data_IF_570562939600
#
_entry.id   IF_570562939600
#
_cell.length_a   1.000
_cell.length_b   1.000
_cell.length_c   1.000
_cell.angle_alpha   90.00
_cell.angle_beta   90.00
_cell.angle_gamma   90.00
#
_symmetry.space_group_name_H-M   'P 1'
#
loop_
_entity.id
_entity.type
_entity.pdbx_description
1 polymer ?
#
# COMPACT_ATOMS: atom_id res chain seq x y z
N UNK A 1 44.57 3.64 31.32
CA UNK A 1 45.78 3.38 30.96
C UNK A 1 46.18 3.75 29.49
N UNK A 2 47.15 4.47 28.44
CA UNK A 2 47.65 4.67 27.61
C UNK A 2 48.57 3.49 26.68
N UNK A 3 48.22 2.78 26.12
CA UNK A 3 49.69 2.19 25.48
C UNK A 3 49.82 2.98 24.58
N UNK A 4 51.06 3.35 23.95
CA UNK A 4 52.01 4.41 22.99
C UNK A 4 52.34 2.95 22.42
N UNK A 5 51.84 2.71 21.12
CA UNK A 5 52.72 1.96 20.68
C UNK A 5 53.40 2.67 19.46
N UNK A 6 54.83 2.92 20.04
CA UNK A 6 55.44 3.53 19.11
C UNK A 6 55.99 2.35 17.79
N UNK A 7 55.87 3.03 15.78
CA UNK A 7 56.32 1.81 15.28
C UNK A 7 57.57 2.78 14.48
N UNK A 8 58.39 2.45 14.37
CA UNK A 8 59.61 3.03 13.33
C UNK A 8 59.01 3.49 11.89
N UNK A 9 59.72 4.78 11.39
CA UNK A 9 59.08 5.40 10.42
C UNK A 9 60.13 4.55 9.27
N UNK A 10 58.41 4.06 8.46
CA UNK A 10 59.07 3.80 6.93
C UNK A 10 57.63 3.44 6.38
N UNK A 11 57.25 3.87 5.17
CA UNK A 11 56.44 4.26 4.18
C UNK A 11 55.61 3.08 3.66
N UNK A 12 55.09 2.75 4.64
CA UNK A 12 53.71 2.14 4.54
C UNK A 12 52.45 2.70 5.22
N UNK A 13 52.41 4.00 5.78
CA UNK A 13 51.08 4.64 6.14
C UNK A 13 50.16 5.30 4.83
N UNK A 14 51.14 5.84 4.03
CA UNK A 14 50.45 6.35 2.75
C UNK A 14 49.50 5.33 2.39
N UNK A 15 49.95 3.88 1.93
CA UNK A 15 49.34 3.06 1.39
C UNK A 15 47.94 2.50 1.94
N UNK A 16 47.95 2.33 2.98
CA UNK A 16 46.78 2.66 4.08
C UNK A 16 45.51 3.45 3.96
N UNK A 17 45.68 4.70 3.65
CA UNK A 17 45.10 5.99 3.83
C UNK A 17 44.69 5.92 2.18
N UNK A 18 45.13 5.30 1.79
CA UNK A 18 44.15 5.42 0.19
C UNK A 18 43.26 4.01 0.01
N UNK A 19 43.15 2.74 0.76
CA UNK A 19 42.79 2.02 0.61
C UNK A 19 41.39 2.25 1.42
N UNK A 20 41.57 2.67 2.85
CA UNK A 20 40.46 3.35 3.48
C UNK A 20 39.11 4.17 2.43
N UNK A 21 39.75 5.03 1.94
CA UNK A 21 38.82 5.65 0.95
C UNK A 21 38.54 4.93 -0.33
N UNK A 22 39.41 3.92 -0.71
CA UNK A 22 38.31 3.18 -1.73
C UNK A 22 37.45 2.15 -1.41
N UNK A 23 37.28 1.84 0.02
CA UNK A 23 36.46 0.97 0.67
C UNK A 23 35.04 2.09 1.68
N UNK A 24 35.05 3.18 1.55
CA UNK A 24 34.28 4.21 1.63
C UNK A 24 33.28 3.96 0.32
N UNK A 25 32.44 3.31 0.77
CA UNK A 25 31.27 3.84 -0.64
C UNK A 25 30.95 5.65 -0.69
N UNK A 26 30.95 5.72 -1.73
CA UNK A 26 30.77 7.51 -1.43
C UNK A 26 29.22 7.05 -1.07
N UNK A 27 28.91 8.18 0.02
CA UNK A 27 27.22 8.39 0.40
C UNK A 27 26.85 9.46 -0.65
N UNK A 28 26.63 8.94 -1.35
CA UNK A 28 25.77 8.72 -3.06
C UNK A 28 24.21 8.21 -2.76
N UNK A 29 24.40 8.92 -1.71
CA UNK A 29 22.50 8.92 -1.33
C UNK A 29 22.31 10.48 -1.10
N UNK A 30 22.77 11.07 -1.19
CA UNK A 30 21.59 12.52 -1.10
C UNK A 30 21.06 12.76 -2.69
N UNK A 31 19.91 12.16 -2.22
CA UNK A 31 18.80 12.31 -2.88
C UNK A 31 18.09 13.03 -2.15
N UNK A 32 18.27 14.58 -2.71
CA UNK A 32 17.51 15.39 -2.26
C UNK A 32 17.50 15.81 -0.18
N UNK A 33 18.68 16.20 0.35
CA UNK A 33 18.76 16.24 1.60
C UNK A 33 17.56 17.26 2.15
N UNK A 34 16.48 17.71 1.78
CA UNK A 34 15.64 18.54 2.26
C UNK A 34 14.61 17.62 3.59
N UNK A 35 14.73 17.63 4.87
CA UNK A 35 14.16 17.19 5.72
C UNK A 35 12.65 17.49 5.58
N UNK A 36 12.03 16.15 5.22
CA UNK A 36 10.88 15.83 4.80
C UNK A 36 9.91 15.55 5.78
N UNK A 37 9.02 16.05 6.62
CA UNK A 37 8.22 15.33 7.56
C UNK A 37 6.46 15.17 7.23
N UNK A 38 5.82 14.19 7.40
CA UNK A 38 4.79 13.95 7.18
C UNK A 38 4.13 13.20 8.54
N UNK A 39 2.83 13.75 8.95
CA UNK A 39 2.04 12.85 9.94
C UNK A 39 0.63 12.68 8.66
N UNK A 40 0.30 11.33 8.96
CA UNK A 40 -0.91 10.91 8.28
C UNK A 40 -2.22 9.92 8.96
N UNK A 41 -2.72 10.60 9.17
CA UNK A 41 -4.20 9.88 9.79
C UNK A 41 -4.69 9.21 8.42
N UNK A 42 -5.32 7.97 9.43
CA UNK A 42 -6.73 7.06 8.43
C UNK A 42 -7.19 6.62 9.62
N UNK A 43 -8.80 6.75 8.74
CA UNK A 43 -9.94 6.33 8.93
C UNK A 43 -10.82 5.10 8.55
N UNK A 44 -10.36 3.62 8.41
CA UNK A 44 -10.58 2.79 7.44
C UNK A 44 -12.09 2.12 8.59
N UNK A 45 -12.95 1.61 7.32
CA UNK A 45 -14.01 1.26 7.93
C UNK A 45 -14.12 -0.30 7.27
N UNK A 46 -13.79 -1.06 7.39
CA UNK A 46 -14.20 -2.78 6.80
C UNK A 46 -15.00 -2.64 7.40
N UNK A 47 -16.18 -3.63 5.37
CA UNK A 47 -17.06 -4.04 5.69
C UNK A 47 -16.80 -5.29 4.75
N UNK A 48 -17.88 -6.35 6.18
CA UNK A 48 -18.29 -7.74 5.96
C UNK A 48 -19.58 -8.25 5.29
N UNK A 49 -19.73 -8.63 4.06
CA UNK A 49 -21.59 -9.05 3.84
C UNK A 49 -22.49 -7.52 4.11
N UNK A 50 -21.85 -6.76 3.72
CA UNK A 50 -22.44 -5.03 3.96
C UNK A 50 -22.08 -4.43 5.41
N UNK A 51 -23.11 -4.39 6.04
CA UNK A 51 -23.18 -4.16 7.50
C UNK A 51 -23.31 -4.57 9.02
N UNK A 52 -23.12 -5.96 8.06
CA UNK A 52 -23.65 -7.21 9.33
C UNK A 52 -22.31 -6.91 10.42
N UNK A 53 -20.85 -7.09 9.72
CA UNK A 53 -19.95 -7.24 10.59
C UNK A 53 -19.41 -5.92 10.19
N UNK A 54 -18.90 -4.71 11.07
CA UNK A 54 -18.17 -3.55 10.70
C UNK A 54 -16.79 -3.62 11.35
N UNK A 55 -15.73 -3.27 11.15
CA UNK A 55 -14.47 -3.19 11.81
C UNK A 55 -13.98 -1.62 11.27
N UNK A 56 -14.13 -1.46 12.20
CA UNK A 56 -13.18 0.42 12.37
C UNK A 56 -12.01 0.31 12.81
N UNK A 57 -11.13 1.36 11.85
CA UNK A 57 -9.49 0.94 12.23
C UNK A 57 -8.96 2.26 12.20
N UNK A 58 -8.89 3.13 13.22
CA UNK A 58 -7.91 3.83 12.55
C UNK A 58 -6.49 4.13 13.58
N UNK A 59 -5.45 4.87 12.27
CA UNK A 59 -4.30 4.69 11.85
C UNK A 59 -3.20 6.11 11.83
N UNK A 60 -2.48 6.16 13.06
CA UNK A 60 -1.36 7.16 12.72
C UNK A 60 -0.21 6.87 12.53
N UNK A 61 0.48 7.48 11.21
CA UNK A 61 1.63 7.11 10.69
C UNK A 61 2.40 8.41 10.79
N UNK A 62 3.88 8.37 11.33
CA UNK A 62 4.52 9.42 10.95
C UNK A 62 5.84 8.76 9.84
N UNK A 63 5.44 9.27 9.05
CA UNK A 63 6.88 9.20 7.09
C UNK A 63 5.85 8.35 6.65
N UNK A 64 6.48 6.87 6.82
CA UNK A 64 6.41 5.84 6.64
C UNK A 64 5.78 4.77 7.12
N UNK A 65 5.84 4.90 8.57
CA UNK A 65 5.93 4.04 9.77
C UNK A 65 4.55 4.76 10.72
N UNK A 66 3.65 3.44 10.94
CA UNK A 66 2.35 3.38 12.04
C UNK A 66 2.91 3.19 12.92
N UNK A 67 2.51 4.48 13.75
CA UNK A 67 2.69 4.13 15.53
C UNK A 67 2.12 4.10 16.51
N UNK A 68 0.92 4.46 16.19
CA UNK A 68 -0.35 4.41 17.09
C UNK A 68 -1.43 3.64 16.37
N UNK A 69 -2.31 2.66 16.64
CA UNK A 69 -3.67 1.97 16.12
C UNK A 69 -4.77 2.40 16.66
N UNK A 70 -5.77 2.61 16.85
CA UNK A 70 -7.36 2.12 17.33
C UNK A 70 -7.67 0.68 16.86
N UNK A 71 -7.77 -0.26 17.29
CA UNK A 71 -8.93 -1.42 16.64
C UNK A 71 -9.97 -1.80 17.31
N UNK A 72 -11.03 -0.99 16.45
CA UNK A 72 -12.83 -1.79 17.11
C UNK A 72 -12.74 -2.98 17.57
N UNK A 73 -11.91 -3.98 16.54
CA UNK A 73 -12.23 -5.39 17.55
C UNK A 73 -10.92 -5.23 18.69
N UNK A 74 -10.69 -4.26 18.75
CA UNK A 74 -9.88 -4.40 20.50
C UNK A 74 -10.06 -3.40 21.33
N UNK A 75 -10.84 -2.66 20.90
CA UNK A 75 -11.61 -1.49 21.63
C UNK A 75 -10.49 -0.84 22.12
N UNK A 76 -9.37 -0.50 22.04
CA UNK A 76 -8.31 0.46 23.03
C UNK A 76 -7.19 0.98 21.47
N UNK A 77 -6.47 1.73 22.54
CA UNK A 77 -5.11 2.39 21.22
C UNK A 77 -4.14 1.71 21.53
N UNK A 78 -3.64 1.07 20.83
CA UNK A 78 -2.25 0.42 20.89
C UNK A 78 -0.84 0.86 20.05
N UNK A 79 0.02 1.33 20.78
CA UNK A 79 1.50 1.57 20.17
C UNK A 79 1.87 1.15 19.10
N UNK A 80 1.86 0.85 17.88
CA UNK A 80 2.53 -0.17 16.92
C UNK A 80 3.81 0.05 16.94
N UNK A 81 4.47 1.44 17.37
CA UNK A 81 5.53 1.62 17.40
C UNK A 81 6.45 2.84 19.09
N UNK A 82 7.50 2.47 19.71
CA UNK A 82 7.63 3.26 20.82
C UNK A 82 7.44 4.67 20.85
N UNK A 83 7.30 5.28 19.63
CA UNK A 83 7.15 6.59 19.65
C UNK A 83 4.88 6.71 20.07
N UNK A 84 4.47 6.08 19.87
CA UNK A 84 2.64 6.13 20.09
C UNK A 84 2.58 5.71 22.06
N UNK A 85 3.48 4.98 22.28
CA UNK A 85 3.29 4.51 23.61
C UNK A 85 2.78 5.63 24.58
N UNK A 86 3.14 7.17 24.52
CA UNK A 86 2.43 7.76 25.42
C UNK A 86 1.55 8.49 24.44
N UNK A 87 0.74 8.63 23.16
CA UNK A 87 -0.42 9.00 23.44
C UNK A 87 -1.16 7.33 23.55
N UNK A 88 -1.08 6.66 23.30
CA UNK A 88 -1.75 5.22 23.62
C UNK A 88 -2.00 5.20 25.00
N UNK A 89 -1.23 5.57 25.81
CA UNK A 89 -1.47 5.50 27.54
C UNK A 89 -2.17 6.69 27.82
N UNK A 90 -2.23 7.57 27.43
CA UNK A 90 -2.93 9.02 27.71
C UNK A 90 -4.24 8.80 26.72
N UNK A 91 -4.41 8.33 25.91
CA UNK A 91 -5.63 8.73 24.83
C UNK A 91 -6.74 7.43 25.60
N UNK A 92 -6.11 6.18 26.22
CA UNK A 92 -6.50 4.97 26.94
C UNK A 92 -7.06 5.28 28.49
N UNK A 93 -6.65 6.07 29.00
CA UNK A 93 -7.03 6.82 30.13
C UNK A 93 -7.82 7.60 29.95
N UNK A 94 -8.52 8.15 29.33
CA UNK A 94 -9.84 9.12 28.98
C UNK A 94 -10.95 8.37 28.24
N UNK A 95 -11.51 7.77 29.30
CA UNK A 95 -13.15 6.92 29.06
C UNK A 95 -13.67 7.65 28.21
N UNK A 96 -14.33 8.93 28.19
CA UNK A 96 -15.14 9.24 27.23
C UNK A 96 -14.95 9.43 25.69
N UNK A 97 -13.31 9.63 25.73
CA UNK A 97 -12.84 9.29 24.63
C UNK A 97 -12.89 7.85 24.03
N UNK A 98 -12.76 6.79 24.56
CA UNK A 98 -12.28 5.82 24.10
C UNK A 98 -13.44 4.71 23.72
N UNK A 99 -14.89 5.27 24.73
CA UNK A 99 -16.21 5.14 24.30
C UNK A 99 -16.73 5.68 23.18
N UNK A 100 -16.32 7.16 22.72
CA UNK A 100 -16.39 7.80 21.35
C UNK A 100 -15.71 7.02 20.06
N UNK A 101 -14.93 6.20 20.47
CA UNK A 101 -13.74 5.77 19.55
C UNK A 101 -14.47 4.65 19.42
N UNK A 102 -15.12 3.35 20.29
CA UNK A 102 -15.66 2.14 19.97
C UNK A 102 -16.85 2.57 19.55
N UNK A 103 -17.66 3.92 19.61
CA UNK A 103 -18.95 4.09 18.88
C UNK A 103 -19.07 4.63 17.63
N UNK A 104 -17.59 4.95 16.90
CA UNK A 104 -17.66 4.94 15.23
C UNK A 104 -17.79 3.79 14.69
N UNK A 105 -18.02 2.54 15.12
CA UNK A 105 -18.81 1.23 13.92
C UNK A 105 -19.91 2.01 13.95
N UNK A 106 -20.74 2.24 14.59
CA UNK A 106 -22.21 2.09 14.40
C UNK A 106 -22.49 3.65 13.53
N UNK A 107 -21.87 4.59 14.74
CA UNK A 107 -21.66 6.52 14.05
C UNK A 107 -21.34 6.79 12.89
N UNK A 108 -20.07 6.47 12.41
CA UNK A 108 -19.57 6.59 11.58
C UNK A 108 -19.54 5.27 10.24
N UNK A 109 -19.00 4.58 10.98
CA UNK A 109 -18.73 3.43 9.28
C UNK A 109 -20.36 2.97 8.79
N UNK A 110 -21.38 2.71 9.81
CA UNK A 110 -22.33 2.20 9.55
C UNK A 110 -23.05 3.40 8.85
N UNK A 111 -22.91 4.57 9.38
CA UNK A 111 -23.80 5.83 8.73
C UNK A 111 -23.48 6.31 7.44
N UNK A 112 -22.39 6.25 7.05
CA UNK A 112 -21.91 6.61 6.05
C UNK A 112 -22.21 5.73 5.40
N UNK A 113 -22.11 4.07 5.50
CA UNK A 113 -22.20 3.12 4.39
C UNK A 113 -23.66 3.27 3.54
N UNK A 114 -24.46 3.81 5.18
CA UNK A 114 -26.30 4.11 3.95
C UNK A 114 -26.13 4.96 3.63
N UNK A 115 -25.63 5.90 3.84
CA UNK A 115 -25.52 7.48 2.93
C UNK A 115 -25.05 6.94 1.73
N UNK A 116 -23.66 6.26 1.39
CA UNK A 116 -23.43 6.25 0.05
C UNK A 116 -23.83 4.71 -0.60
N UNK A 117 -24.20 4.15 0.17
CA UNK A 117 -24.49 2.25 -0.83
C UNK A 117 -25.11 2.63 -1.92
N UNK A 118 -26.04 3.68 -1.96
CA UNK A 118 -26.35 3.12 -3.55
C UNK A 118 -25.77 4.10 -4.87
N UNK A 119 -24.68 4.99 -4.43
CA UNK A 119 -23.94 5.10 -5.81
C UNK A 119 -22.28 5.15 -5.45
N UNK A 120 -22.24 3.83 -4.64
CA UNK A 120 -20.87 3.46 -4.20
C UNK A 120 -20.83 1.98 -4.62
N UNK A 121 -21.60 1.22 -3.31
CA UNK A 121 -21.83 -0.16 -3.17
C UNK A 121 -22.75 -0.93 -4.63
N UNK A 122 -23.88 -0.77 -5.17
CA UNK A 122 -24.62 -0.25 -5.57
C UNK A 122 -24.17 0.13 -7.39
N UNK A 123 -22.98 0.80 -7.23
CA UNK A 123 -22.75 1.35 -8.59
C UNK A 123 -22.24 0.26 -9.72
N UNK A 124 -23.12 0.58 -10.55
CA UNK A 124 -22.97 -0.28 -12.01
C UNK A 124 -22.57 0.40 -13.53
N UNK A 125 -21.48 0.02 -13.71
CA UNK A 125 -21.23 0.82 -14.66
C UNK A 125 -21.20 -0.19 -15.86
N UNK A 126 -21.71 -0.98 -17.46
CA UNK A 126 -21.97 -1.66 -18.18
C UNK A 126 -20.48 -1.45 -19.60
N UNK A 127 -19.41 -2.89 -19.15
CA UNK A 127 -18.06 -2.92 -20.49
C UNK A 127 -18.66 -2.58 -21.56
N UNK A 128 -17.50 -1.44 -22.00
CA UNK A 128 -17.69 -0.92 -23.76
C UNK A 128 -16.73 -2.15 -24.13
N UNK A 129 -16.82 -3.03 -25.49
CA UNK A 129 -16.05 -4.12 -25.61
C UNK A 129 -15.56 -3.22 -27.17
N UNK A 130 -14.47 -4.08 -27.31
CA UNK A 130 -14.14 -3.62 -28.67
C UNK A 130 -13.09 -4.78 -29.34
N UNK A 131 -13.17 -5.41 -29.89
CA UNK A 131 -12.23 -6.53 -30.89
C UNK A 131 -11.63 -6.52 -32.48
N UNK A 132 -10.49 -6.68 -32.14
CA UNK A 132 -9.86 -5.46 -32.76
C UNK A 132 -8.45 -6.58 -33.43
N UNK A 133 -7.61 -6.45 -34.58
CA UNK A 133 -6.80 -7.50 -34.93
C UNK A 133 -5.65 -6.44 -34.39
N UNK A 134 -4.61 -6.70 -33.39
CA UNK A 134 -3.32 -6.29 -33.47
C UNK A 134 -2.09 -7.57 -33.70
N UNK A 135 -1.23 -6.65 -34.89
CA UNK A 135 -0.23 -7.01 -35.23
C UNK A 135 1.78 -7.39 -34.17
N UNK A 136 1.73 -8.68 -33.58
CA UNK A 136 2.57 -8.34 -32.35
C UNK A 136 3.92 -8.26 -33.93
N UNK A 137 4.57 -7.07 -33.89
CA UNK A 137 5.75 -6.94 -34.75
C UNK A 137 5.60 -7.10 -36.65
N UNK A 138 6.75 -6.69 -37.30
CA UNK A 138 6.62 -7.07 -38.77
C UNK A 138 6.73 -8.45 -39.15
N UNK A 139 7.68 -9.37 -38.56
CA UNK A 139 8.14 -10.35 -38.72
C UNK A 139 7.09 -12.03 -38.12
N UNK A 140 6.91 -11.57 -37.14
CA UNK A 140 5.75 -12.70 -36.58
C UNK A 140 4.32 -13.12 -37.79
N UNK A 141 3.69 -14.51 -37.76
CA UNK A 141 3.15 -14.96 -38.48
C UNK A 141 2.08 -14.52 -37.53
N UNK A 142 1.82 -14.94 -36.39
CA UNK A 142 0.67 -14.97 -35.44
C UNK A 142 -0.42 -13.83 -35.18
N UNK A 143 -1.40 -13.29 -36.35
CA UNK A 143 -2.35 -12.57 -35.65
C UNK A 143 -2.57 -13.07 -33.86
N UNK A 144 -2.57 -11.61 -33.38
CA UNK A 144 -3.41 -11.41 -32.39
C UNK A 144 -4.35 -10.85 -31.94
N UNK A 145 -5.25 -11.26 -31.40
CA UNK A 145 -6.87 -10.65 -31.37
C UNK A 145 -6.62 -10.25 -29.80
N UNK A 146 -7.31 -9.05 -30.12
CA UNK A 146 -7.39 -7.99 -28.75
C UNK A 146 -8.63 -7.96 -28.46
N UNK A 147 -9.26 -8.48 -26.96
CA UNK A 147 -10.97 -7.67 -26.89
C UNK A 147 -9.96 -6.84 -25.82
N UNK A 148 -10.42 -5.14 -25.76
CA UNK A 148 -10.15 -4.63 -25.15
C UNK A 148 -11.85 -3.67 -24.29
N UNK A 149 -11.54 -4.30 -23.30
CA UNK A 149 -12.63 -4.13 -22.01
C UNK A 149 -12.66 -3.03 -21.45
N UNK A 150 -13.33 -2.02 -21.45
CA UNK A 150 -12.89 -0.63 -20.57
C UNK A 150 -14.33 -0.26 -20.11
N UNK A 151 -13.81 1.31 -19.05
CA UNK A 151 -14.99 2.20 -18.60
C UNK A 151 -16.43 0.96 -17.57
N UNK A 152 -16.16 -0.33 -17.50
CA UNK A 152 -16.78 -1.26 -16.35
C UNK A 152 -16.74 -0.87 -14.80
N UNK A 153 -17.36 -1.10 -13.85
CA UNK A 153 -17.77 -0.63 -12.60
C UNK A 153 -18.32 -1.84 -11.75
N UNK A 154 -18.10 -2.42 -10.70
CA UNK A 154 -16.84 -2.73 -10.27
C UNK A 154 -16.07 -3.51 -11.12
N UNK A 155 -15.04 -3.49 -10.37
CA UNK A 155 -13.74 -4.29 -11.36
C UNK A 155 -13.75 -5.58 -11.25
N UNK A 156 -14.49 -6.56 -10.96
CA UNK A 156 -14.96 -7.64 -10.80
C UNK A 156 -15.05 -8.06 -12.58
N UNK A 157 -14.88 -8.97 -13.20
CA UNK A 157 -15.00 -9.20 -14.44
C UNK A 157 -14.91 -10.88 -15.05
N UNK A 158 -15.28 -11.07 -15.68
CA UNK A 158 -14.78 -12.28 -16.45
C UNK A 158 -15.16 -12.23 -17.97
N UNK A 159 -13.78 -12.23 -18.92
CA UNK A 159 -13.97 -12.42 -20.20
C UNK A 159 -13.48 -13.74 -20.80
N UNK A 160 -13.80 -14.12 -21.65
CA UNK A 160 -13.77 -15.41 -22.25
C UNK A 160 -13.93 -15.42 -23.76
N UNK A 161 -12.77 -16.30 -24.23
CA UNK A 161 -12.88 -16.12 -25.78
C UNK A 161 -13.87 -17.47 -26.63
N UNK A 162 -14.41 -17.38 -27.30
CA UNK A 162 -14.71 -18.17 -28.24
C UNK A 162 -14.41 -18.77 -29.80
N UNK A 163 -14.45 -19.96 -30.20
CA UNK A 163 -13.98 -19.98 -31.64
C UNK A 163 -15.05 -21.15 -31.97
N UNK A 164 -16.05 -20.95 -33.25
CA UNK A 164 -17.12 -21.28 -33.70
C UNK A 164 -17.84 -22.14 -32.44
N UNK A 165 -17.77 -21.58 -31.49
CA UNK A 165 -19.14 -21.56 -30.20
C UNK A 165 -17.92 -22.81 -29.08
N UNK A 166 -17.22 -22.87 -29.57
CA UNK A 166 -16.05 -23.85 -28.43
C UNK A 166 -15.10 -22.35 -27.69
N UNK A 167 -14.85 -22.86 -26.14
CA UNK A 167 -14.17 -22.14 -25.54
C UNK A 167 -12.71 -22.37 -25.60
N UNK A 168 -12.05 -21.26 -25.74
CA UNK A 168 -10.39 -21.26 -26.28
C UNK A 168 -9.77 -20.82 -24.92
N UNK A 169 -8.77 -21.49 -24.29
CA UNK A 169 -8.32 -21.43 -23.33
C UNK A 169 -6.68 -21.69 -23.40
N UNK A 170 -5.94 -22.10 -25.08
CA UNK A 170 -5.04 -22.10 -25.48
C UNK A 170 -4.21 -20.74 -26.12
N UNK A 171 -3.51 -20.15 -25.83
CA UNK A 171 -2.62 -19.00 -26.28
C UNK A 171 -3.64 -17.52 -25.91
N UNK A 172 -4.66 -17.56 -24.54
CA UNK A 172 -5.40 -16.66 -23.84
C UNK A 172 -4.09 -15.80 -23.22
N UNK A 173 -3.94 -14.72 -23.45
CA UNK A 173 -3.21 -14.06 -22.61
C UNK A 173 -4.21 -12.70 -21.90
N UNK A 174 -4.32 -12.20 -20.74
CA UNK A 174 -4.59 -11.18 -19.99
C UNK A 174 -4.16 -10.42 -19.58
N UNK A 175 -3.60 -8.82 -19.35
CA UNK A 175 -3.37 -7.96 -18.51
C UNK A 175 -3.67 -7.98 -17.40
N UNK A 176 -4.96 -8.48 -17.01
CA UNK A 176 -5.46 -8.03 -15.79
C UNK A 176 -6.47 -6.75 -15.41
N UNK A 177 -6.53 -6.28 -14.52
CA UNK A 177 -7.25 -4.94 -14.44
C UNK A 177 -6.14 -4.03 -14.19
N UNK A 178 -5.89 -3.38 -14.84
CA UNK A 178 -4.82 -1.86 -15.11
C UNK A 178 -5.64 -0.87 -14.48
N UNK A 179 -5.55 -0.68 -12.73
CA UNK A 179 -5.53 0.88 -12.16
C UNK A 179 -4.79 1.60 -12.80
#
# INVERSE_FOLDING_TARGET
SMVCLKFPGGSCMAALTVTLMMLSPPLALAGDTRACFLEQFKSDCHFFNGTERVRFLERYLYNQEEYLRFDSDVGEYRAVSELGRPTAESWNSQKDYLEQKRGQVDNYCRHNYGVVESFTVQRRVQPKVTVYPAKTQPLQHHTLLVCSVNGFYPGSIEVRWFRNGQEEKAGVVSTGLIQ
#
